data_IF_729988276261
#
_entry.id   IF_729988276261
#
_cell.length_a   1.000
_cell.length_b   1.000
_cell.length_c   1.000
_cell.angle_alpha   90.00
_cell.angle_beta   90.00
_cell.angle_gamma   90.00
#
_symmetry.space_group_name_H-M   'P 1'
#
loop_
_entity.id
_entity.type
_entity.pdbx_description
1 polymer ?
#
# COMPACT_ATOMS: atom_id res chain seq x y z
N UNK A 1 -19.06 -64.70 57.56
CA UNK A 1 -19.51 -64.49 56.18
C UNK A 1 -19.04 -63.26 55.42
N UNK A 2 -17.63 -63.26 54.76
CA UNK A 2 -17.22 -62.47 54.05
C UNK A 2 -17.58 -62.53 52.52
N UNK A 3 -18.59 -61.54 51.70
CA UNK A 3 -18.36 -62.02 50.80
C UNK A 3 -17.45 -60.95 49.54
N UNK A 4 -17.05 -61.44 48.74
CA UNK A 4 -15.61 -61.56 47.96
C UNK A 4 -16.30 -60.49 46.97
N UNK A 5 -16.30 -59.24 46.52
CA UNK A 5 -17.19 -58.34 45.18
C UNK A 5 -16.09 -58.60 44.23
N UNK A 6 -16.11 -59.55 43.29
CA UNK A 6 -14.87 -59.45 42.13
C UNK A 6 -15.24 -58.56 41.39
N UNK A 7 -14.31 -57.11 41.47
CA UNK A 7 -14.35 -56.37 40.15
C UNK A 7 -13.79 -56.77 38.87
N UNK A 8 -14.41 -56.92 37.18
CA UNK A 8 -13.66 -57.02 36.83
C UNK A 8 -13.65 -55.89 35.82
N UNK A 9 -12.57 -55.73 35.08
CA UNK A 9 -11.53 -54.44 34.80
C UNK A 9 -11.51 -54.61 33.50
N UNK A 10 -12.47 -54.54 32.75
CA UNK A 10 -12.91 -54.49 31.53
C UNK A 10 -12.35 -53.22 30.83
N UNK A 11 -10.59 -53.61 29.98
CA UNK A 11 -9.88 -52.64 29.27
C UNK A 11 -10.18 -52.69 27.68
N UNK A 12 -11.03 -51.31 27.29
CA UNK A 12 -11.24 -51.39 26.12
C UNK A 12 -10.10 -50.13 25.63
N UNK A 13 -9.43 -51.40 24.43
CA UNK A 13 -9.21 -50.83 23.74
C UNK A 13 -9.20 -49.56 22.30
N UNK A 14 -8.87 -48.61 22.67
CA UNK A 14 -9.50 -47.79 21.69
C UNK A 14 -8.53 -47.43 20.74
N UNK A 15 -8.69 -48.19 19.74
CA UNK A 15 -7.78 -48.04 18.51
C UNK A 15 -8.10 -46.50 18.10
N UNK A 16 -7.01 -45.42 18.42
CA UNK A 16 -6.93 -44.38 17.49
C UNK A 16 -6.38 -44.41 16.38
N UNK A 17 -7.23 -44.71 15.01
CA UNK A 17 -6.92 -44.36 13.88
C UNK A 17 -6.69 -42.78 13.78
N UNK A 18 -5.34 -42.89 13.23
CA UNK A 18 -4.39 -41.81 12.86
C UNK A 18 -4.82 -41.65 11.15
N UNK A 19 -5.56 -40.70 11.11
CA UNK A 19 -6.00 -40.48 9.69
C UNK A 19 -4.96 -39.45 9.43
N UNK A 20 -3.66 -39.84 8.74
CA UNK A 20 -2.47 -39.25 7.96
C UNK A 20 -4.03 -37.90 7.01
N UNK A 21 -3.92 -36.84 7.18
CA UNK A 21 -4.17 -35.56 6.40
C UNK A 21 -2.83 -35.45 5.60
N UNK A 22 -3.44 -36.26 4.43
CA UNK A 22 -2.25 -35.69 3.50
C UNK A 22 -2.15 -34.24 3.20
N UNK A 23 -1.42 -33.62 3.95
CA UNK A 23 -1.38 -32.26 3.46
C UNK A 23 -0.02 -32.05 2.80
N UNK A 24 -0.14 -32.21 1.65
CA UNK A 24 0.64 -31.90 0.16
C UNK A 24 0.38 -30.55 0.18
N UNK A 25 0.91 -29.74 1.07
CA UNK A 25 1.20 -28.10 1.21
C UNK A 25 2.43 -28.16 1.02
N UNK A 26 2.50 -28.50 -0.87
CA UNK A 26 3.86 -28.22 -2.00
C UNK A 26 3.55 -26.08 -1.64
N UNK A 27 3.54 -25.68 -0.79
CA UNK A 27 3.67 -24.13 -0.84
C UNK A 27 4.85 -23.88 -1.58
N UNK A 28 4.71 -24.02 -3.10
CA UNK A 28 5.61 -23.28 -3.80
C UNK A 28 6.19 -22.02 -3.29
N UNK A 29 7.12 -21.69 -3.02
CA UNK A 29 7.66 -20.42 -2.64
C UNK A 29 7.03 -18.99 -3.88
N UNK A 30 6.76 -18.60 -3.18
CA UNK A 30 6.59 -17.23 -4.86
C UNK A 30 7.06 -16.57 -5.26
N UNK A 31 7.24 -16.99 -6.79
CA UNK A 31 8.42 -16.02 -7.54
C UNK A 31 8.21 -14.64 -7.96
N UNK A 32 8.74 -13.78 -7.68
CA UNK A 32 8.55 -12.63 -8.37
C UNK A 32 9.03 -12.41 -9.80
N UNK A 33 8.03 -11.58 -10.90
CA UNK A 33 8.05 -12.74 -12.17
C UNK A 33 8.23 -11.50 -13.24
N UNK A 34 9.13 -11.34 -14.47
CA UNK A 34 8.91 -10.13 -15.34
C UNK A 34 7.85 -9.58 -15.52
N UNK A 35 6.46 -10.35 -15.52
CA UNK A 35 4.77 -9.75 -16.05
C UNK A 35 4.77 -9.07 -13.92
N UNK A 36 5.04 -9.22 -13.20
CA UNK A 36 4.93 -8.45 -11.94
C UNK A 36 5.52 -7.16 -12.34
N UNK A 37 7.20 -7.71 -12.54
CA UNK A 37 7.84 -6.16 -12.21
C UNK A 37 6.49 -4.96 -13.43
N UNK A 38 6.89 -5.46 -14.54
CA UNK A 38 6.27 -5.07 -15.90
C UNK A 38 4.58 -4.43 -14.73
N UNK A 39 3.80 -4.75 -14.49
CA UNK A 39 2.99 -4.35 -13.90
C UNK A 39 3.08 -3.43 -12.97
N UNK A 40 3.93 -3.47 -12.19
CA UNK A 40 4.48 -2.34 -11.32
C UNK A 40 4.82 -1.09 -11.92
N UNK A 41 6.20 -0.93 -12.65
CA UNK A 41 6.62 -0.19 -13.68
C UNK A 41 5.08 0.35 -14.32
N UNK A 42 4.83 -0.22 -15.13
CA UNK A 42 3.93 0.55 -16.13
C UNK A 42 2.75 1.54 -15.11
N UNK A 43 2.33 0.98 -14.20
CA UNK A 43 1.20 1.67 -13.41
C UNK A 43 1.71 2.56 -12.66
N UNK A 44 3.39 2.64 -12.05
CA UNK A 44 3.73 3.66 -11.49
C UNK A 44 4.14 4.66 -12.43
N UNK A 45 4.53 4.69 -13.43
CA UNK A 45 4.81 5.21 -14.74
C UNK A 45 3.51 6.27 -14.98
N UNK A 46 2.43 5.38 -15.06
CA UNK A 46 1.37 6.12 -15.48
C UNK A 46 0.81 6.71 -14.67
N UNK A 47 0.94 6.52 -13.06
CA UNK A 47 -0.05 7.54 -11.79
C UNK A 47 1.34 8.81 -11.93
N UNK A 48 2.98 8.66 -12.16
CA UNK A 48 3.18 9.22 -12.65
C UNK A 48 3.23 10.89 -13.23
N UNK A 49 2.98 10.27 -14.38
CA UNK A 49 2.43 11.21 -16.08
C UNK A 49 1.31 11.45 -15.60
N UNK A 50 0.38 11.32 -15.06
CA UNK A 50 -1.01 11.81 -15.03
C UNK A 50 -1.00 12.53 -13.92
N UNK A 51 -0.34 12.74 -12.95
CA UNK A 51 -0.05 13.73 -11.97
C UNK A 51 0.28 14.42 -12.69
N UNK A 52 1.65 14.44 -13.07
CA UNK A 52 2.11 15.65 -14.24
C UNK A 52 1.81 16.63 -14.77
N UNK A 53 1.13 15.75 -15.82
CA UNK A 53 -0.09 16.44 -16.67
C UNK A 53 -1.09 17.45 -15.95
N UNK A 54 -1.62 16.82 -15.02
CA UNK A 54 -2.64 17.68 -14.10
C UNK A 54 -2.63 18.89 -13.52
N UNK A 55 -0.71 18.54 -13.15
CA UNK A 55 -0.23 19.94 -11.92
C UNK A 55 0.59 21.33 -13.28
N UNK A 56 0.76 20.39 -14.24
CA UNK A 56 1.53 21.31 -15.36
C UNK A 56 1.20 22.12 -15.27
N UNK A 57 1.86 23.96 -15.49
CA UNK A 57 1.36 25.12 -15.30
C UNK A 57 0.43 25.81 -14.72
N UNK A 58 -0.24 25.10 -13.54
CA UNK A 58 -0.80 26.00 -12.64
C UNK A 58 -0.64 26.61 -11.91
N UNK A 59 -1.54 27.93 -11.68
CA UNK A 59 -0.91 29.07 -11.54
C UNK A 59 -0.74 29.19 -9.55
N UNK A 60 -0.57 29.71 -8.87
CA UNK A 60 -0.33 29.88 -8.11
C UNK A 60 -2.14 29.93 -6.42
N UNK A 61 -2.96 30.37 -7.72
CA UNK A 61 -4.06 30.78 -7.27
C UNK A 61 -4.68 29.21 -7.13
N UNK A 62 -4.40 28.29 -8.02
CA UNK A 62 -5.08 27.40 -8.96
C UNK A 62 -4.14 26.41 -8.36
N UNK A 63 -2.93 25.93 -7.74
CA UNK A 63 -2.55 25.09 -6.65
C UNK A 63 -3.36 25.39 -5.21
N UNK A 64 -3.47 26.84 -4.58
CA UNK A 64 -4.02 26.81 -3.80
C UNK A 64 -5.36 26.79 -3.51
N UNK A 65 -6.04 26.68 -4.08
CA UNK A 65 -7.51 26.76 -4.27
C UNK A 65 -7.92 25.47 -3.47
N UNK A 66 -8.93 25.65 -2.55
CA UNK A 66 -9.90 24.63 -1.84
C UNK A 66 -11.47 25.41 -2.08
N UNK A 67 -12.14 24.28 -2.54
CA UNK A 67 -13.36 23.89 -2.39
C UNK A 67 -13.65 24.62 -1.35
N UNK A 68 -14.14 24.06 0.02
CA UNK A 68 -13.87 24.51 1.42
C UNK A 68 -12.88 24.98 1.85
N UNK A 69 -13.15 25.41 3.53
CA UNK A 69 -11.83 25.82 4.49
C UNK A 69 -11.46 24.36 4.68
N UNK A 70 -12.08 23.56 4.79
CA UNK A 70 -11.98 21.88 5.54
C UNK A 70 -11.26 20.96 4.34
N UNK A 71 -11.19 21.45 3.10
CA UNK A 71 -10.47 20.61 2.01
C UNK A 71 -9.61 20.97 1.35
N UNK A 72 -8.65 19.68 0.83
CA UNK A 72 -7.26 20.19 0.82
C UNK A 72 -7.16 20.74 -0.44
N UNK A 73 -6.18 21.45 -0.57
CA UNK A 73 -5.74 22.23 -2.22
C UNK A 73 -4.81 21.10 -2.86
N UNK A 74 -4.27 21.25 -4.29
CA UNK A 74 -3.89 20.72 -4.91
C UNK A 74 -2.53 20.48 -4.47
N UNK A 75 -2.01 21.39 -3.90
CA UNK A 75 -0.88 21.98 -3.13
C UNK A 75 -0.54 20.68 -2.26
N UNK A 76 -1.68 20.34 -1.27
CA UNK A 76 -1.63 19.98 -0.09
C UNK A 76 -1.65 18.39 -0.39
N UNK A 77 -2.20 17.88 -1.54
CA UNK A 77 -2.55 17.12 -1.83
C UNK A 77 -1.47 15.83 -2.03
N UNK A 78 -0.51 16.91 -3.54
CA UNK A 78 0.89 16.91 -3.70
C UNK A 78 1.84 17.03 -2.41
N UNK A 79 1.71 17.73 -1.37
CA UNK A 79 2.40 17.34 -0.42
C UNK A 79 2.19 15.77 0.62
N UNK A 80 0.86 15.81 0.74
CA UNK A 80 0.31 14.38 1.08
C UNK A 80 1.48 13.53 0.64
N UNK A 81 0.91 13.17 -0.88
CA UNK A 81 1.86 12.23 -1.13
C UNK A 81 3.30 11.94 -1.38
N UNK A 82 3.77 13.14 -1.30
CA UNK A 82 5.16 13.35 -1.23
C UNK A 82 5.86 12.50 0.69
N UNK A 83 4.95 12.60 1.07
CA UNK A 83 5.00 12.29 2.38
C UNK A 83 4.76 11.16 2.64
N UNK A 84 3.53 10.60 2.34
CA UNK A 84 3.14 9.22 2.52
C UNK A 84 4.23 8.38 1.65
N UNK A 85 4.79 8.60 0.28
CA UNK A 85 5.53 7.76 -0.10
C UNK A 85 6.77 7.81 0.02
N UNK A 86 7.09 8.63 1.02
CA UNK A 86 8.52 8.88 1.71
C UNK A 86 8.58 7.76 2.62
N UNK A 87 7.62 8.09 3.51
CA UNK A 87 7.56 6.72 4.69
C UNK A 87 7.48 5.66 3.85
N UNK A 88 6.78 5.51 2.88
CA UNK A 88 6.36 3.84 2.45
C UNK A 88 8.23 3.39 1.99
N UNK A 89 8.41 4.19 1.08
CA UNK A 89 10.17 4.30 1.24
C UNK A 89 10.93 3.53 2.11
N UNK A 90 10.48 4.20 3.23
CA UNK A 90 11.50 3.92 4.31
C UNK A 90 10.94 2.54 5.11
N UNK A 91 10.10 2.31 4.89
CA UNK A 91 9.21 0.90 5.37
C UNK A 91 9.65 -0.33 4.48
N UNK A 92 9.75 0.08 2.88
CA UNK A 92 10.70 -0.72 2.23
C UNK A 92 12.15 -1.33 2.74
N UNK A 93 12.64 -0.21 2.66
CA UNK A 93 13.96 -0.41 2.73
C UNK A 93 14.26 -1.18 4.40
N UNK A 94 13.32 -0.93 4.98
CA UNK A 94 13.51 -1.78 6.65
C UNK A 94 13.13 -3.16 6.26
N UNK A 95 12.49 -3.61 5.22
CA UNK A 95 11.99 -4.62 5.13
C UNK A 95 13.39 -5.40 4.30
N UNK A 96 13.36 -4.93 3.16
CA UNK A 96 14.89 -5.25 2.30
C UNK A 96 16.28 -5.50 3.12
N UNK A 97 16.21 -5.16 4.52
CA UNK A 97 17.31 -5.41 5.54
C UNK A 97 16.89 -6.09 6.63
N UNK A 98 16.03 -6.45 6.64
CA UNK A 98 15.52 -7.56 7.40
C UNK A 98 15.18 -8.96 7.09
N UNK A 99 15.55 -8.88 5.31
CA UNK A 99 15.83 -10.17 4.76
C UNK A 99 14.29 -10.77 4.17
N UNK A 100 14.48 -11.87 3.41
CA UNK A 100 13.25 -12.23 3.19
C UNK A 100 12.86 -12.98 4.25
N UNK A 101 11.05 -13.31 4.53
CA UNK A 101 10.42 -14.03 5.51
C UNK A 101 9.41 -15.05 4.13
N UNK A 102 10.22 -16.29 4.20
CA UNK A 102 9.14 -16.99 3.07
C UNK A 102 7.93 -18.01 3.93
N UNK A 103 8.62 -18.17 5.37
CA UNK A 103 7.58 -18.71 6.09
C UNK A 103 5.84 -17.96 6.28
N UNK A 104 6.02 -16.65 5.73
CA UNK A 104 4.86 -15.60 5.94
C UNK A 104 3.98 -16.01 5.17
N UNK A 105 2.52 -16.76 5.54
CA UNK A 105 1.42 -16.48 4.14
C UNK A 105 1.54 -15.44 3.25
N UNK A 106 1.03 -15.52 2.24
CA UNK A 106 1.18 -14.52 1.58
C UNK A 106 -0.60 -14.52 1.40
N UNK A 107 -0.70 -12.90 1.36
CA UNK A 107 -2.26 -12.54 0.75
C UNK A 107 -2.24 -12.81 -0.37
N UNK A 108 -3.34 -12.67 -1.20
CA UNK A 108 -3.84 -12.62 -2.80
C UNK A 108 -3.69 -11.20 -3.05
N UNK A 109 -2.99 -10.90 -4.31
CA UNK A 109 -2.70 -9.58 -4.77
C UNK A 109 -3.98 -8.95 -5.10
N UNK A 110 -5.33 -9.46 -5.17
CA UNK A 110 -6.77 -9.05 -5.17
C UNK A 110 -7.24 -8.37 -3.86
N UNK A 111 -6.57 -8.38 -2.81
CA UNK A 111 -6.95 -7.48 -1.77
C UNK A 111 -6.41 -6.25 -2.38
N UNK A 112 -5.94 -5.59 -2.60
CA UNK A 112 -4.45 -4.29 -3.03
C UNK A 112 -5.21 -4.60 -4.75
N UNK A 113 -6.03 -4.64 -5.19
CA UNK A 113 -6.60 -4.53 -6.75
C UNK A 113 -7.91 -3.59 -6.19
N UNK A 114 -8.93 -4.14 -5.28
CA UNK A 114 -10.66 -3.77 -5.53
C UNK A 114 -10.33 -2.49 -4.29
N UNK A 115 -10.28 -1.56 -4.18
CA UNK A 115 -10.06 -0.54 -3.92
C UNK A 115 -10.30 0.25 -4.97
N UNK A 116 -11.56 0.46 -4.61
CA UNK A 116 -12.25 1.68 -6.18
C UNK A 116 -12.21 2.86 -6.58
N UNK A 117 -11.51 3.02 -7.46
CA UNK A 117 -10.95 4.64 -7.37
C UNK A 117 -11.81 5.24 -7.85
N UNK A 118 -13.02 5.32 -7.43
CA UNK A 118 -14.50 5.97 -7.62
C UNK A 118 -14.60 5.93 -5.95
N UNK A 119 -14.05 4.92 -5.06
CA UNK A 119 -13.97 5.79 -3.94
C UNK A 119 -13.16 7.12 -3.27
N UNK A 120 -13.67 8.51 -3.94
CA UNK A 120 -13.44 9.49 -3.72
C UNK A 120 -13.76 10.28 -2.01
N UNK A 121 -12.68 9.83 -1.31
CA UNK A 121 -12.81 10.16 0.24
C UNK A 121 -13.52 11.52 0.54
N UNK A 122 -14.50 11.61 0.14
CA UNK A 122 -15.07 13.07 0.70
C UNK A 122 -14.91 13.67 1.50
N UNK A 123 -14.00 13.01 2.73
CA UNK A 123 -14.14 13.33 4.18
C UNK A 123 -12.55 13.66 4.57
N UNK A 124 -11.68 14.28 3.73
CA UNK A 124 -10.30 14.79 4.24
C UNK A 124 -10.68 15.38 5.14
N UNK A 125 -10.96 14.84 6.13
CA UNK A 125 -10.37 15.92 7.62
C UNK A 125 -8.94 16.26 8.05
N UNK A 126 -8.67 16.94 7.85
CA UNK A 126 -7.28 17.31 8.45
C UNK A 126 -7.74 17.36 9.82
N UNK A 127 -7.53 15.96 10.75
CA UNK A 127 -7.36 16.06 11.84
C UNK A 127 -5.73 16.51 12.93
N UNK A 128 -5.47 17.41 12.55
CA UNK A 128 -4.03 18.02 13.24
C UNK A 128 -4.04 17.60 14.66
N UNK A 129 -4.84 16.77 15.13
CA UNK A 129 -4.48 16.65 16.66
C UNK A 129 -4.21 15.63 16.98
N UNK A 130 -3.88 13.92 16.46
CA UNK A 130 -4.00 13.50 16.40
C UNK A 130 -2.47 13.39 16.22
N UNK A 131 -1.97 12.93 17.36
CA UNK A 131 -0.35 12.54 17.63
C UNK A 131 0.53 11.51 16.15
N UNK A 132 1.05 11.27 15.02
CA UNK A 132 1.56 10.53 14.10
C UNK A 132 0.75 10.34 12.57
N UNK A 133 -0.09 11.73 12.86
CA UNK A 133 -0.31 11.36 11.25
C UNK A 133 0.52 12.26 10.33
N UNK A 134 1.71 11.20 10.05
CA UNK A 134 2.84 11.43 9.10
C UNK A 134 2.59 12.28 8.03
N UNK A 135 1.33 11.71 7.68
CA UNK A 135 1.37 12.39 5.98
C UNK A 135 -0.07 13.41 5.99
N UNK A 136 -0.36 14.55 6.95
CA UNK A 136 -0.81 15.48 6.89
C UNK A 136 -0.01 16.53 6.56
N UNK A 137 -0.82 17.27 5.60
CA UNK A 137 -0.32 18.31 4.05
C UNK A 137 -0.28 19.63 5.51
N UNK A 138 1.08 19.88 5.17
CA UNK A 138 0.79 21.72 6.41
C UNK A 138 0.51 22.71 5.76
N UNK A 139 1.28 22.80 4.08
CA UNK A 139 1.01 23.40 3.28
C UNK A 139 1.90 24.72 2.94
N UNK A 140 2.90 24.14 3.72
CA UNK A 140 4.06 25.42 3.91
C UNK A 140 4.98 25.29 2.46
N UNK A 141 4.85 24.45 1.79
CA UNK A 141 6.18 23.98 0.70
C UNK A 141 5.11 24.82 -0.52
N UNK A 142 5.63 25.33 -1.90
CA UNK A 142 5.17 25.28 -2.90
C UNK A 142 4.82 24.06 -3.92
N UNK A 143 3.55 24.33 -4.40
CA UNK A 143 3.37 23.39 -5.36
C UNK A 143 4.31 22.72 -6.10
N UNK A 144 4.87 23.99 -7.06
CA UNK A 144 6.27 23.18 -7.80
C UNK A 144 7.04 22.58 -7.33
N UNK A 145 7.98 22.66 -6.28
CA UNK A 145 8.67 22.12 -5.35
C UNK A 145 8.04 20.94 -4.58
N UNK A 146 6.88 20.52 -4.66
CA UNK A 146 5.98 19.16 -3.77
C UNK A 146 6.59 17.98 -5.13
N UNK A 147 6.39 18.99 -6.55
CA UNK A 147 6.43 18.18 -7.50
C UNK A 147 7.58 17.92 -8.10
N UNK A 148 8.95 18.30 -7.72
CA UNK A 148 9.72 17.65 -8.08
C UNK A 148 9.89 17.18 -6.85
N UNK A 149 9.67 16.57 -5.89
CA UNK A 149 9.91 15.97 -4.63
C UNK A 149 9.16 14.57 -5.21
N UNK A 150 8.11 14.71 -5.38
CA UNK A 150 7.23 13.41 -6.29
C UNK A 150 7.99 12.87 -6.89
N UNK A 151 8.40 13.76 -8.06
CA UNK A 151 9.25 13.00 -9.12
C UNK A 151 10.24 12.38 -8.65
N UNK A 152 11.25 13.09 -7.96
CA UNK A 152 12.80 12.41 -7.89
C UNK A 152 12.25 10.82 -6.67
N UNK A 153 10.99 11.15 -5.82
CA UNK A 153 11.03 9.65 -5.30
C UNK A 153 10.23 8.69 -6.01
N UNK A 154 9.48 9.03 -7.23
CA UNK A 154 9.10 8.30 -7.84
C UNK A 154 9.58 7.54 -8.98
N UNK A 155 10.84 8.13 -9.28
CA UNK A 155 11.74 7.86 -10.11
C UNK A 155 13.01 6.92 -9.39
N UNK A 156 13.46 7.08 -7.79
CA UNK A 156 13.79 6.29 -7.23
C UNK A 156 13.10 5.16 -7.19
N UNK A 157 12.25 4.65 -7.22
CA UNK A 157 11.09 4.08 -7.20
C UNK A 157 10.78 2.92 -8.37
N UNK A 158 11.07 3.35 -9.72
CA UNK A 158 11.22 3.09 -10.83
C UNK A 158 12.55 2.12 -10.80
N UNK A 159 13.28 3.42 -11.13
CA UNK A 159 14.55 2.57 -10.89
C UNK A 159 15.13 1.40 -10.05
N UNK A 160 14.96 1.51 -9.08
CA UNK A 160 14.71 0.24 -8.07
C UNK A 160 14.33 -0.65 -8.97
N UNK A 161 12.93 -1.13 -9.07
CA UNK A 161 12.46 -1.70 -9.87
C UNK A 161 12.70 -2.30 -11.28
N UNK A 162 13.36 -1.44 -11.59
CA UNK A 162 14.28 -2.16 -12.93
C UNK A 162 14.90 -2.60 -12.88
N UNK A 163 15.94 -2.67 -12.08
CA UNK A 163 17.36 -3.14 -11.42
C UNK A 163 17.30 -4.15 -10.51
N UNK A 164 16.56 -4.26 -9.54
CA UNK A 164 16.51 -5.38 -8.77
C UNK A 164 16.76 -6.53 -8.71
N UNK A 165 17.18 -7.79 -8.37
CA UNK A 165 17.18 -9.12 -8.68
C UNK A 165 16.47 -9.77 -7.19
N UNK A 166 15.99 -9.00 -6.47
CA UNK A 166 15.43 -9.16 -5.08
C UNK A 166 13.55 -10.26 -5.81
N UNK A 167 13.68 -10.90 -5.20
CA UNK A 167 12.15 -11.50 -5.21
C UNK A 167 11.35 -10.83 -3.84
N UNK A 168 10.56 -9.88 -4.59
CA UNK A 168 10.23 -8.87 -3.78
C UNK A 168 8.51 -9.65 -3.10
N UNK A 169 8.22 -10.26 -3.65
CA UNK A 169 7.09 -11.50 -2.93
C UNK A 169 7.96 -12.12 -1.48
N UNK A 170 8.95 -11.92 -1.33
CA UNK A 170 9.58 -12.51 0.08
C UNK A 170 9.97 -12.39 0.74
N UNK A 171 9.64 -10.71 1.01
CA UNK A 171 10.46 -9.90 1.74
C UNK A 171 8.62 -8.80 2.31
N UNK A 172 8.85 -8.58 4.11
CA UNK A 172 7.48 -8.43 4.20
C UNK A 172 7.86 -6.93 5.03
N UNK A 173 7.06 -6.02 4.49
CA UNK A 173 6.23 -4.92 4.80
C UNK A 173 5.25 -4.69 6.73
N UNK A 174 6.67 -4.52 7.66
CA UNK A 174 5.70 -4.72 8.83
C UNK A 174 5.06 -5.84 9.56
N UNK A 175 5.67 -6.86 9.03
CA UNK A 175 4.49 -8.52 8.69
C UNK A 175 3.82 -8.54 8.15
N UNK A 176 3.03 -6.99 7.45
CA UNK A 176 2.30 -7.48 6.06
C UNK A 176 1.84 -7.54 4.97
N UNK A 177 1.74 -6.76 4.02
CA UNK A 177 2.15 -7.09 2.61
C UNK A 177 2.93 -7.09 2.30
N UNK A 178 3.86 -8.04 1.03
CA UNK A 178 5.05 -8.31 0.60
C UNK A 178 5.19 -6.59 -0.23
N UNK A 179 6.47 -6.83 -0.41
CA UNK A 179 7.29 -5.14 -1.36
C UNK A 179 6.29 -5.35 -2.47
N UNK A 180 6.06 -6.43 -3.31
CA UNK A 180 5.33 -5.86 -4.97
C UNK A 180 3.76 -5.55 -4.07
N UNK A 181 3.45 -5.68 -3.12
CA UNK A 181 1.64 -5.13 -3.02
C UNK A 181 1.79 -4.16 -2.26
N UNK A 182 3.09 -4.15 -1.66
CA UNK A 182 3.20 -2.25 -0.98
C UNK A 182 3.58 -1.35 -2.24
N UNK A 183 4.47 -1.76 -3.51
CA UNK A 183 4.54 -0.82 -4.74
C UNK A 183 2.82 -0.67 -5.08
N UNK A 184 1.85 -1.86 -5.25
CA UNK A 184 0.73 -1.71 -5.35
C UNK A 184 -0.24 -0.49 -5.13
N UNK A 185 0.37 -0.72 -3.33
CA UNK A 185 -0.46 0.47 -3.09
C UNK A 185 -0.06 2.19 -3.17
N UNK A 186 1.45 1.86 -3.87
CA UNK A 186 1.91 3.51 -4.22
C UNK A 186 1.33 4.57 -5.49
N UNK A 187 0.92 3.22 -6.31
CA UNK A 187 0.14 3.91 -7.54
C UNK A 187 -1.42 3.97 -7.51
N UNK A 188 -1.69 2.64 -6.23
CA UNK A 188 -3.12 3.15 -6.21
C UNK A 188 -3.57 4.30 -5.45
N UNK A 189 -3.27 4.69 -4.54
CA UNK A 189 -2.65 5.83 -3.62
C UNK A 189 -2.98 7.07 -4.75
N UNK A 190 -2.02 7.24 -5.52
CA UNK A 190 -2.06 8.30 -6.10
C UNK A 190 -3.16 8.60 -7.66
N UNK A 191 -3.34 7.18 -7.79
CA UNK A 191 -4.56 7.19 -8.80
C UNK A 191 -5.88 8.31 -7.87
N UNK A 192 -6.31 7.71 -6.60
CA UNK A 192 -7.11 8.07 -6.06
C UNK A 192 -7.31 9.63 -5.67
N UNK A 193 -5.98 10.17 -5.08
CA UNK A 193 -5.60 11.85 -5.32
C UNK A 193 -5.62 12.21 -6.48
N UNK A 194 -5.28 11.99 -7.76
CA UNK A 194 -5.40 12.32 -8.68
C UNK A 194 -7.10 12.60 -9.46
N UNK A 195 -7.65 11.44 -8.95
CA UNK A 195 -9.38 12.01 -9.19
C UNK A 195 -9.80 12.72 -7.97
N UNK A 196 -8.87 13.34 -7.23
CA UNK A 196 -9.38 14.47 -5.63
C UNK A 196 -9.21 15.74 -6.70
N UNK A 197 -7.69 15.74 -7.39
CA UNK A 197 -7.42 16.90 -8.48
C UNK A 197 -8.16 17.24 -9.29
N UNK A 198 -8.62 16.52 -10.09
CA UNK A 198 -9.59 16.47 -11.27
C UNK A 198 -11.01 17.08 -10.59
N UNK A 199 -11.37 16.40 -9.80
CA UNK A 199 -12.57 16.92 -8.86
C UNK A 199 -12.11 18.62 -8.52
N UNK A 200 -11.34 18.39 -7.73
CA UNK A 200 -11.29 20.33 -7.62
C UNK A 200 -11.16 21.36 -8.86
N UNK A 201 -10.68 20.71 -10.10
CA UNK A 201 -10.56 21.83 -11.26
C UNK A 201 -12.10 21.56 -11.59
N UNK A 202 -12.56 20.98 -11.63
CA UNK A 202 -14.26 20.90 -12.23
C UNK A 202 -14.95 21.96 -11.34
N UNK A 203 -14.57 22.71 -10.75
CA UNK A 203 -15.03 23.19 -8.57
C UNK A 203 -16.13 24.87 -9.72
N UNK A 204 -16.92 25.07 -9.55
CA UNK A 204 -17.22 26.21 -10.23
C UNK A 204 -16.30 27.87 -10.03
N UNK A 205 -15.66 27.66 -9.02
CA UNK A 205 -14.83 28.56 -8.42
C UNK A 205 -14.20 28.39 -8.67
N UNK A 206 -13.00 27.49 -9.71
CA UNK A 206 -11.93 27.30 -9.56
C UNK A 206 -11.47 28.44 -10.27
N UNK A 207 -10.14 28.54 -10.36
CA UNK A 207 -9.24 29.88 -11.22
C UNK A 207 -9.13 29.41 -11.80
N UNK A 208 -9.59 29.68 -13.28
CA UNK A 208 -9.33 29.67 -15.06
C UNK A 208 -7.84 30.66 -15.28
#
# INVERSE_FOLDING_TARGET
>A
MKTLVTLTLVLGLLTFAKGQANTDNSSTTPIWTDSDRKYLLDNLIRSKEEILAETKNLTKEQWNFKESPDRWSINQIIEHICFWELIQMNEISVALRMGPLPQIPQNPDSIFIDADPKRINKNITTDYTKPFTYSVPLGNNEGKNNIIWYTKMRDESIEYLKSTNDNLRLYRVNFGPNIHQHYMMFFRHSFRHLGQIREIKKHSKYPK
#
